data_IF_151799088204
#
_entry.id   IF_151799088204
#
_cell.length_a   1.000
_cell.length_b   1.000
_cell.length_c   1.000
_cell.angle_alpha   90.00
_cell.angle_beta   90.00
_cell.angle_gamma   90.00
#
_symmetry.space_group_name_H-M   'P 1'
#
loop_
_entity.id
_entity.type
_entity.pdbx_description
1 polymer ?
#
# COMPACT_ATOMS: atom_id res chain seq x y z
N UNK A 1 4.41 -15.98 5.87
CA UNK A 1 3.35 -16.45 4.97
C UNK A 1 1.86 -15.14 5.28
N UNK A 2 1.40 -15.14 3.95
CA UNK A 2 0.57 -13.94 4.17
C UNK A 2 -0.85 -14.37 4.97
N UNK A 3 -1.47 -13.70 6.06
CA UNK A 3 -2.21 -13.53 6.94
C UNK A 3 -3.15 -12.16 7.26
N UNK A 4 -4.48 -12.36 7.42
CA UNK A 4 -5.10 -10.85 8.03
C UNK A 4 -4.80 -11.30 9.78
N UNK A 5 -4.19 -9.75 9.87
CA UNK A 5 -3.89 -9.42 10.97
C UNK A 5 -5.25 -8.54 11.22
N UNK A 6 -5.68 -8.47 13.25
CA UNK A 6 -6.06 -6.94 13.44
C UNK A 6 -4.95 -5.68 13.96
N UNK A 7 -5.22 -5.12 12.86
CA UNK A 7 -4.46 -3.45 12.71
C UNK A 7 -5.68 -2.28 13.56
N UNK A 8 -5.33 -2.35 14.95
CA UNK A 8 -6.67 -1.45 15.66
C UNK A 8 -7.83 -0.92 15.13
N UNK A 9 -8.18 -2.75 15.60
CA UNK A 9 -9.74 -3.03 15.15
C UNK A 9 -10.67 -2.76 13.92
N UNK A 10 -9.31 -2.89 12.48
CA UNK A 10 -9.58 -3.28 11.48
C UNK A 10 -8.70 -4.61 11.14
N UNK A 11 -9.18 -5.52 10.16
CA UNK A 11 -8.24 -6.88 9.22
C UNK A 11 -8.21 -6.51 8.00
N UNK A 12 -6.53 -6.09 7.99
CA UNK A 12 -5.47 -5.89 6.87
C UNK A 12 -5.08 -7.37 6.53
N UNK A 13 -4.79 -7.36 5.35
CA UNK A 13 -3.98 -8.56 4.84
C UNK A 13 -2.75 -8.30 5.23
N UNK A 14 -1.82 -8.40 5.39
CA UNK A 14 -0.51 -8.60 5.47
C UNK A 14 0.13 -9.86 5.13
N UNK A 15 1.68 -9.55 4.68
CA UNK A 15 2.87 -10.39 3.86
C UNK A 15 3.62 -10.17 4.72
N UNK A 16 4.61 -11.10 5.19
CA UNK A 16 5.68 -11.58 6.17
C UNK A 16 6.92 -12.55 4.84
N UNK A 17 8.17 -11.82 4.41
CA UNK A 17 9.29 -13.10 4.38
C UNK A 17 10.18 -12.90 5.93
N UNK A 18 10.20 -13.99 6.63
CA UNK A 18 10.87 -13.55 7.54
C UNK A 18 12.09 -14.25 7.18
N UNK A 19 13.57 -13.18 7.58
CA UNK A 19 14.93 -13.09 7.37
C UNK A 19 15.65 -12.36 8.63
N UNK A 20 16.53 -12.43 9.25
CA UNK A 20 17.62 -12.09 10.01
C UNK A 20 18.19 -10.36 10.01
N UNK A 21 17.47 -10.07 8.67
CA UNK A 21 18.14 -8.57 7.82
C UNK A 21 17.46 -7.81 8.80
N UNK A 22 17.68 -5.98 7.85
CA UNK A 22 16.99 -5.53 8.97
C UNK A 22 15.43 -4.86 7.68
N UNK A 23 14.91 -4.90 8.57
CA UNK A 23 13.54 -4.45 8.20
C UNK A 23 13.04 -3.68 6.86
N UNK A 24 12.31 -3.79 6.06
CA UNK A 24 12.27 -3.15 4.61
C UNK A 24 10.52 -3.39 4.58
N UNK A 25 9.83 -2.25 4.53
CA UNK A 25 8.62 -2.05 4.28
C UNK A 25 8.09 -1.91 2.83
N UNK A 26 7.44 -2.74 1.80
CA UNK A 26 7.04 -2.37 0.53
C UNK A 26 5.68 -1.83 1.10
N UNK A 27 5.13 -0.82 0.33
CA UNK A 27 3.99 -0.14 0.25
C UNK A 27 3.73 0.39 -1.41
N UNK A 28 2.70 -0.68 -1.75
CA UNK A 28 1.79 -0.51 -3.10
C UNK A 28 1.22 1.14 -3.50
N UNK A 29 0.94 0.60 -5.09
CA UNK A 29 0.42 2.26 -5.49
C UNK A 29 -0.81 2.03 -5.41
N UNK A 30 -1.71 3.29 -5.46
CA UNK A 30 -3.12 3.11 -5.94
C UNK A 30 -3.46 2.02 -6.84
N UNK A 31 -4.49 1.65 -6.39
CA UNK A 31 -5.66 0.59 -7.24
C UNK A 31 -4.46 -0.89 -7.54
N UNK A 32 -3.41 -0.89 -6.67
CA UNK A 32 -2.70 -2.03 -6.92
C UNK A 32 -2.82 -2.91 -5.28
N UNK A 33 -2.01 -3.85 -5.49
CA UNK A 33 -1.68 -4.77 -4.37
C UNK A 33 -0.38 -5.17 -3.56
N UNK A 34 0.19 -5.77 -2.98
CA UNK A 34 1.08 -6.48 -2.45
C UNK A 34 1.88 -7.67 -3.27
N UNK A 35 0.90 -8.01 -3.68
CA UNK A 35 1.17 -9.38 -4.77
C UNK A 35 2.06 -9.13 -6.34
N UNK A 36 1.69 -8.08 -6.25
CA UNK A 36 2.72 -6.99 -7.58
C UNK A 36 3.87 -7.30 -7.24
N UNK A 37 4.80 -7.11 -6.15
CA UNK A 37 6.09 -6.96 -5.70
C UNK A 37 6.50 -8.57 -5.79
N UNK A 38 6.05 -9.67 -5.72
CA UNK A 38 6.45 -10.67 -5.36
C UNK A 38 7.28 -11.12 -7.05
N UNK A 39 6.91 -10.66 -7.87
CA UNK A 39 7.38 -10.85 -9.23
C UNK A 39 8.51 -9.74 -9.70
N UNK A 40 8.30 -8.50 -8.53
CA UNK A 40 9.50 -7.62 -9.20
C UNK A 40 10.60 -6.98 -8.64
N UNK A 41 10.13 -7.27 -7.61
CA UNK A 41 11.08 -6.84 -5.88
C UNK A 41 11.73 -8.38 -4.88
N UNK A 42 10.51 -8.58 -4.92
CA UNK A 42 10.61 -9.26 -3.34
C UNK A 42 12.00 -10.46 -3.12
N UNK A 43 11.86 -11.17 -4.68
CA UNK A 43 12.63 -12.20 -4.49
C UNK A 43 14.00 -11.74 -4.65
N UNK A 44 14.57 -10.74 -4.70
CA UNK A 44 15.90 -9.87 -5.04
C UNK A 44 16.43 -9.35 -3.73
N UNK A 45 15.03 -8.85 -2.48
CA UNK A 45 14.67 -8.38 -1.48
C UNK A 45 14.87 -9.20 -0.33
N UNK A 46 14.06 -10.23 -0.35
CA UNK A 46 13.61 -11.64 0.85
C UNK A 46 15.44 -12.30 1.29
N UNK A 47 16.48 -12.73 0.15
CA UNK A 47 17.49 -13.07 1.21
C UNK A 47 18.19 -12.58 1.78
N UNK A 48 17.88 -11.25 1.48
CA UNK A 48 18.77 -10.23 2.62
C UNK A 48 18.41 -9.20 3.48
N UNK A 49 16.98 -9.50 3.20
CA UNK A 49 16.26 -8.30 4.52
C UNK A 49 15.00 -8.94 4.96
N UNK A 50 14.38 -8.36 6.01
CA UNK A 50 13.26 -9.20 6.97
C UNK A 50 12.02 -8.13 6.42
N UNK A 51 10.97 -9.21 4.97
CA UNK A 51 10.86 -7.85 4.41
C UNK A 51 9.03 -7.95 4.94
N UNK A 52 8.35 -6.76 4.97
CA UNK A 52 6.77 -6.74 5.14
C UNK A 52 5.54 -5.88 4.41
N UNK A 53 4.63 -6.02 4.14
CA UNK A 53 3.85 -5.72 3.50
C UNK A 53 2.33 -5.84 3.62
N UNK A 54 1.58 -5.12 2.95
CA UNK A 54 -0.01 -5.60 3.36
C UNK A 54 -0.20 -4.92 2.48
N UNK A 55 -2.09 -5.59 2.42
CA UNK A 55 -2.70 -4.53 1.22
C UNK A 55 -3.28 -3.47 2.26
N UNK A 56 -3.25 -2.19 1.86
CA UNK A 56 -3.96 -1.27 2.26
C UNK A 56 -5.45 -1.11 2.30
N UNK A 57 -6.22 -0.84 3.38
CA UNK A 57 -7.59 -0.73 3.12
C UNK A 57 -8.43 -0.04 1.83
N UNK A 58 -9.26 -1.41 1.54
CA UNK A 58 -9.74 -0.96 0.22
C UNK A 58 -8.56 -1.72 -1.06
N UNK A 59 -8.21 -1.85 -0.90
CA UNK A 59 -7.10 -2.74 -2.09
C UNK A 59 -6.46 -4.07 -1.62
N UNK A 60 -6.50 -4.75 -2.57
CA UNK A 60 -6.14 -6.66 -2.46
C UNK A 60 -7.26 -7.40 -2.01
N UNK A 61 -6.77 -8.07 -0.66
CA UNK A 61 -7.71 -8.90 -0.32
C UNK A 61 -7.82 -7.99 1.18
N UNK A 62 -7.86 -6.62 1.18
CA UNK A 62 -8.22 -5.76 2.70
C UNK A 62 -9.39 -4.84 2.47
N UNK A 63 -10.47 -4.78 3.12
CA UNK A 63 -11.85 -4.54 3.00
C UNK A 63 -11.54 -3.16 2.95
N UNK A 64 -12.53 -2.30 2.49
CA UNK A 64 -12.53 -0.83 2.31
C UNK A 64 -13.30 -0.04 3.54
N UNK A 65 -12.46 0.99 3.92
CA UNK A 65 -13.19 1.78 4.88
C UNK A 65 -13.39 2.90 4.19
N UNK A 66 -14.31 3.79 5.32
CA UNK A 66 -15.04 4.94 5.66
C UNK A 66 -14.14 6.09 4.53
N UNK A 67 -12.94 6.17 4.77
CA UNK A 67 -11.67 7.25 4.58
C UNK A 67 -10.97 6.74 3.83
N UNK A 68 -10.24 5.18 3.64
CA UNK A 68 -9.44 4.61 3.55
C UNK A 68 -8.54 5.22 1.86
N UNK A 69 -9.39 5.76 1.11
CA UNK A 69 -8.63 6.86 -0.37
C UNK A 69 -8.10 8.14 0.16
N UNK A 70 -8.15 8.22 1.70
CA UNK A 70 -7.29 9.59 1.80
C UNK A 70 -6.38 9.35 2.40
N UNK A 71 -5.44 10.04 1.87
CA UNK A 71 -3.67 10.07 2.03
C UNK A 71 -3.49 10.11 3.80
N UNK A 72 -4.61 11.26 4.43
CA UNK A 72 -4.35 11.11 5.93
C UNK A 72 -4.66 9.67 6.66
N UNK A 73 -5.63 9.05 6.33
CA UNK A 73 -5.84 7.76 6.52
C UNK A 73 -5.40 7.18 6.35
N UNK A 74 -4.71 6.74 4.89
CA UNK A 74 -3.51 5.60 4.71
C UNK A 74 -1.83 5.86 5.62
N UNK A 75 -2.01 6.99 6.07
CA UNK A 75 -0.26 7.43 6.18
C UNK A 75 -0.69 6.97 7.89
N UNK A 76 -1.53 7.03 8.87
CA UNK A 76 -1.80 6.90 9.37
C UNK A 76 -1.97 5.08 9.95
N UNK A 77 -2.56 4.66 8.81
CA UNK A 77 -2.64 3.15 8.85
C UNK A 77 -1.23 2.34 8.36
N UNK A 78 -0.25 3.09 7.86
CA UNK A 78 1.06 2.86 7.52
C UNK A 78 2.14 3.14 8.99
N UNK A 79 1.71 4.40 9.70
CA UNK A 79 2.26 4.43 10.90
C UNK A 79 1.78 3.25 11.90
N UNK A 80 0.74 2.60 12.18
CA UNK A 80 0.18 1.78 12.91
C UNK A 80 0.54 0.43 12.49
N UNK A 81 0.74 0.42 10.99
CA UNK A 81 1.48 -0.96 10.31
C UNK A 81 3.17 -1.32 11.52
N UNK A 82 3.68 0.17 11.22
CA UNK A 82 5.02 0.05 11.42
C UNK A 82 5.72 0.12 12.83
N UNK A 83 4.50 0.83 13.61
CA UNK A 83 4.32 0.63 15.58
C UNK A 83 3.92 -0.53 15.84
N UNK A 84 2.95 -1.55 15.33
CA UNK A 84 2.10 -2.78 16.00
C UNK A 84 2.77 -3.95 15.65
N UNK A 85 3.08 -4.06 13.78
CA UNK A 85 3.56 -5.19 13.61
C UNK A 85 5.28 -5.40 13.07
N UNK A 86 5.67 -3.62 12.48
CA UNK A 86 7.09 -4.34 11.97
C UNK A 86 7.92 -3.91 13.84
N UNK A 87 7.61 -3.08 14.40
CA UNK A 87 7.75 -3.18 16.16
C UNK A 87 9.56 -2.39 15.98
N UNK A 88 10.03 -1.87 14.90
CA UNK A 88 11.57 -1.37 14.87
C UNK A 88 11.38 -0.11 13.95
N UNK A 89 12.29 0.63 13.92
CA UNK A 89 12.56 2.23 12.37
C UNK A 89 13.22 0.51 11.11
N UNK A 90 12.33 0.73 9.69
CA UNK A 90 12.67 0.27 8.57
C UNK A 90 13.00 1.08 7.61
N UNK A 91 13.22 0.46 6.44
CA UNK A 91 13.77 0.91 4.97
C UNK A 91 12.28 0.86 4.53
N UNK A 92 11.98 1.70 4.07
CA UNK A 92 10.31 2.24 3.05
C UNK A 92 10.90 2.14 1.55
N UNK A 93 10.10 1.17 1.34
CA UNK A 93 10.20 0.95 -0.72
C UNK A 93 8.66 1.68 -0.85
N UNK A 94 8.67 2.73 -1.66
CA UNK A 94 6.84 3.10 -2.10
C UNK A 94 7.08 3.09 -3.15
N UNK A 95 5.80 2.55 -4.12
CA UNK A 95 5.39 2.58 -5.35
C UNK A 95 4.27 3.98 -5.38
N UNK A 96 4.34 5.11 -6.64
CA UNK A 96 3.45 5.65 -6.27
C UNK A 96 2.81 6.41 -5.35
N UNK A 97 1.78 6.22 -4.99
CA UNK A 97 0.34 6.19 -3.65
C UNK A 97 1.72 6.22 -2.33
N UNK A 98 2.21 4.45 -2.79
CA UNK A 98 2.76 4.25 -1.20
C UNK A 98 4.19 5.48 -1.18
N UNK A 99 4.82 5.41 -2.48
CA UNK A 99 5.89 6.48 -1.99
C UNK A 99 5.41 8.04 -1.53
N UNK A 100 4.48 8.70 -2.06
CA UNK A 100 4.00 9.36 -1.49
C UNK A 100 3.92 9.55 0.21
N UNK A 101 2.90 8.11 0.79
CA UNK A 101 2.56 7.77 2.11
C UNK A 101 4.44 7.84 2.91
N UNK A 102 5.43 6.91 1.95
CA UNK A 102 6.58 6.80 2.96
C UNK A 102 7.46 8.15 3.41
N UNK A 103 7.13 9.27 1.87
CA UNK A 103 7.49 10.14 2.33
C UNK A 103 6.50 11.03 3.25
N UNK A 104 5.53 10.70 3.55
CA UNK A 104 4.70 11.35 4.55
C UNK A 104 5.42 11.18 5.93
N UNK A 105 5.59 9.88 6.10
CA UNK A 105 5.87 9.04 7.16
C UNK A 105 7.23 9.53 7.48
N UNK A 106 8.04 10.12 6.68
CA UNK A 106 9.57 10.05 6.82
C UNK A 106 9.44 11.80 7.61
N UNK A 107 8.88 12.28 7.26
CA UNK A 107 8.59 13.60 7.75
C UNK A 107 7.89 13.82 9.23
N UNK A 108 6.85 13.19 9.14
CA UNK A 108 6.18 13.09 10.75
C UNK A 108 6.34 12.55 11.45
N UNK A 109 6.95 11.38 11.32
CA UNK A 109 7.60 10.09 12.19
C UNK A 109 9.11 9.82 11.40
N UNK A 110 10.27 10.61 11.50
CA UNK A 110 10.76 10.36 10.92
C UNK A 110 12.15 8.80 11.91
N UNK A 111 11.28 8.96 13.21
CA UNK A 111 12.42 7.58 13.91
C UNK A 111 11.66 6.79 13.83
N UNK A 112 10.70 6.18 12.48
CA UNK A 112 10.08 5.09 12.40
C UNK A 112 10.85 4.69 10.63
N UNK A 113 11.69 5.44 9.88
CA UNK A 113 12.35 5.32 9.06
C UNK A 113 13.92 5.65 8.78
N UNK A 114 14.52 4.25 8.55
CA UNK A 114 15.75 4.28 8.21
C UNK A 114 16.08 4.72 7.25
N UNK A 115 15.63 4.66 5.65
CA UNK A 115 15.80 5.36 4.46
C UNK A 115 14.75 5.14 3.62
N UNK A 116 14.16 6.10 2.21
CA UNK A 116 13.36 5.68 1.47
C UNK A 116 14.22 4.95 0.03
N UNK A 117 13.25 4.52 -0.61
CA UNK A 117 13.25 4.13 -1.90
C UNK A 117 11.97 4.38 -2.58
N UNK A 118 11.74 5.68 -3.21
CA UNK A 118 10.79 6.08 -4.05
C UNK A 118 10.53 5.89 -5.65
N UNK A 119 9.43 5.07 -5.87
CA UNK A 119 9.45 4.74 -7.30
C UNK A 119 8.45 5.01 -7.62
N UNK A 120 8.58 6.66 -8.67
CA UNK A 120 7.31 7.42 -9.18
C UNK A 120 6.49 8.03 -8.62
N UNK A 121 6.75 8.26 -7.52
CA UNK A 121 6.21 9.12 -6.76
C UNK A 121 6.38 10.56 -6.65
N UNK A 122 4.90 11.29 -6.45
CA UNK A 122 4.67 12.59 -6.70
C UNK A 122 4.98 13.30 -5.53
N UNK A 123 5.81 14.55 -5.07
CA UNK A 123 5.97 15.36 -3.90
C UNK A 123 4.96 16.36 -3.63
N UNK A 124 4.01 16.84 -5.23
CA UNK A 124 3.17 17.56 -5.01
C UNK A 124 2.34 17.59 -6.35
N UNK A 125 1.17 17.75 -5.75
CA UNK A 125 0.11 17.69 -7.09
C UNK A 125 0.21 18.22 -7.67
N UNK A 126 1.20 19.55 -8.54
CA UNK A 126 1.20 20.05 -9.85
C UNK A 126 2.20 19.46 -10.46
N UNK A 127 2.92 18.14 -10.21
CA UNK A 127 3.76 17.49 -10.60
C UNK A 127 3.03 16.69 -11.31
N UNK A 128 1.71 15.72 -11.48
CA UNK A 128 1.04 15.15 -12.42
C UNK A 128 1.00 16.02 -13.71
N UNK A 129 1.71 15.15 -14.65
CA UNK A 129 2.32 15.62 -15.79
C UNK A 129 1.47 15.23 -16.74
N UNK A 130 0.26 14.29 -16.26
CA UNK A 130 -0.65 13.73 -17.04
C UNK A 130 -2.13 13.53 -16.78
N UNK A 131 -3.08 14.33 -17.06
CA UNK A 131 -4.71 14.16 -17.06
C UNK A 131 -4.81 12.66 -17.56
N UNK A 132 -4.43 11.99 -16.95
CA UNK A 132 -5.54 10.52 -17.19
C UNK A 132 -6.87 10.43 -17.21
N UNK A 133 -7.45 10.61 -18.58
CA UNK A 133 -9.14 10.21 -18.43
C UNK A 133 -9.56 9.16 -17.72
N UNK A 134 -10.69 9.34 -17.08
CA UNK A 134 -11.46 8.60 -16.32
C UNK A 134 -12.00 7.24 -17.81
N UNK A 135 -11.34 6.31 -17.33
CA UNK A 135 -11.78 4.99 -18.12
C UNK A 135 -12.78 4.47 -17.56
N UNK A 136 -13.99 3.69 -17.40
CA UNK A 136 -14.61 2.41 -16.75
C UNK A 136 -13.90 1.16 -16.71
N UNK A 137 -13.19 0.87 -15.55
CA UNK A 137 -12.71 -0.67 -15.73
C UNK A 137 -13.97 -2.12 -16.74
N UNK A 138 -13.18 -2.36 -17.37
CA UNK A 138 -13.51 -3.58 -18.38
C UNK A 138 -14.14 -4.83 -17.29
N UNK A 139 -14.56 -5.70 -18.17
CA UNK A 139 -15.25 -6.93 -17.53
C UNK A 139 -13.86 -7.95 -16.91
N UNK A 140 -12.62 -8.05 -17.33
CA UNK A 140 -11.19 -8.79 -17.17
C UNK A 140 -10.78 -7.54 -16.03
N UNK A 141 -11.04 -6.51 -15.66
CA UNK A 141 -10.53 -5.53 -14.52
C UNK A 141 -11.41 -6.00 -13.06
N UNK A 142 -12.64 -5.92 -13.75
CA UNK A 142 -13.68 -6.07 -12.71
C UNK A 142 -13.62 -7.72 -11.95
N UNK A 143 -13.43 -8.73 -12.88
CA UNK A 143 -13.04 -10.30 -12.57
C UNK A 143 -11.50 -10.17 -11.60
N UNK A 144 -10.85 -9.58 -12.53
CA UNK A 144 -9.29 -9.58 -11.79
C UNK A 144 -9.83 -8.83 -10.22
N UNK A 145 -10.57 -7.74 -9.53
CA UNK A 145 -10.71 -6.90 -8.46
C UNK A 145 -11.57 -8.16 -8.13
N UNK A 146 -12.66 -9.31 -8.44
CA UNK A 146 -13.18 -9.98 -7.47
C UNK A 146 -12.54 -10.96 -6.89
N UNK A 147 -11.28 -11.62 -7.53
CA UNK A 147 -10.54 -12.74 -7.21
C UNK A 147 -9.81 -11.89 -5.38
N UNK A 148 -9.67 -10.94 -5.84
CA UNK A 148 -8.74 -10.40 -4.39
C UNK A 148 -9.69 -9.93 -3.50
N UNK A 149 -10.40 -8.77 -3.48
CA UNK A 149 -11.47 -7.78 -2.46
C UNK A 149 -12.76 -8.57 -2.18
N UNK A 150 -12.48 -7.64 -1.06
CA UNK A 150 -13.70 -8.29 -0.03
C UNK A 150 -14.62 -7.97 -0.46
N UNK A 151 -14.52 -6.72 -1.01
CA UNK A 151 -15.71 -5.87 -1.19
C UNK A 151 -16.48 -6.53 -2.63
N UNK A 152 -17.72 -5.69 -2.73
CA UNK A 152 -18.53 -6.65 -3.60
C UNK A 152 -17.67 -5.47 -4.72
N UNK A 153 -18.00 -6.46 -6.41
CA UNK A 153 -17.33 -5.72 -7.49
C UNK A 153 -17.87 -4.93 -7.99
N UNK A 154 -19.07 -4.52 -7.72
CA UNK A 154 -19.64 -3.24 -8.04
C UNK A 154 -19.13 -1.75 -7.49
N UNK A 155 -18.21 -2.11 -6.63
CA UNK A 155 -17.82 -0.75 -5.67
C UNK A 155 -16.08 -0.32 -6.79
N UNK A 156 -15.52 -1.15 -7.22
CA UNK A 156 -14.62 -1.21 -7.81
C UNK A 156 -14.79 0.66 -8.85
N UNK A 157 -15.74 0.99 -9.48
CA UNK A 157 -15.42 2.26 -10.20
C UNK A 157 -15.72 3.08 -9.48
N UNK A 158 -16.63 3.20 -8.02
CA UNK A 158 -16.83 3.92 -7.26
C UNK A 158 -15.40 4.53 -5.65
N UNK A 159 -14.19 2.88 -5.89
CA UNK A 159 -13.35 3.24 -5.41
C UNK A 159 -12.64 3.64 -6.41
N UNK A 160 -11.99 3.87 -7.56
CA UNK A 160 -11.54 4.84 -8.58
C UNK A 160 -11.77 6.13 -8.32
N UNK A 161 -13.51 6.06 -8.81
CA UNK A 161 -13.47 7.35 -8.18
C UNK A 161 -13.16 8.69 -7.31
N UNK A 162 -13.33 7.99 -6.09
CA UNK A 162 -12.37 8.24 -5.04
C UNK A 162 -11.41 8.35 -4.75
N UNK A 163 -10.37 7.69 -5.86
CA UNK A 163 -9.34 8.08 -5.49
C UNK A 163 -8.77 9.19 -6.66
N UNK A 164 -9.86 9.09 -7.86
CA UNK A 164 -9.00 10.21 -8.74
C UNK A 164 -9.98 11.28 -8.09
N UNK A 165 -10.63 11.32 -7.26
CA UNK A 165 -11.34 12.87 -7.04
C UNK A 165 -12.41 13.05 -7.69
N UNK A 166 -13.18 12.43 -8.76
CA UNK A 166 -14.01 12.67 -9.20
C UNK A 166 -15.90 12.16 -9.24
#
# INVERSE_FOLDING_TARGET
MPAYLDLRGHQVYSYEWENNGEAVVLLHGGLSQTSHWDYVLTPDLEPDFHLFAYDRSGHGFTADQAESFHFKYQIREAIAYLEDVVKEPAHLIGWSDGGIIAMSIAITRPELVKSLVLIGANYHHSATVIEMPFAEPNDEDKAEYAMTSPDAPHTLVEKIKKMLKI
#
